data_IF_333787930294
#
_entry.id   IF_333787930294
#
_cell.length_a   1.000
_cell.length_b   1.000
_cell.length_c   1.000
_cell.angle_alpha   90.00
_cell.angle_beta   90.00
_cell.angle_gamma   90.00
#
_symmetry.space_group_name_H-M   'P 1'
#
loop_
_entity.id
_entity.type
_entity.pdbx_description
1 polymer ?
#
# COMPACT_ATOMS: atom_id res chain seq x y z
N UNK A 1 10.46 -8.37 50.06
CA UNK A 1 8.90 -8.11 49.31
C UNK A 1 9.37 -6.86 48.85
N UNK A 2 10.58 -6.05 48.36
CA UNK A 2 10.45 -5.11 47.59
C UNK A 2 10.14 -5.60 45.98
N UNK A 3 10.83 -6.85 45.34
CA UNK A 3 10.21 -7.80 44.20
C UNK A 3 8.79 -7.17 44.06
N UNK A 4 8.31 -7.45 44.40
CA UNK A 4 6.72 -7.47 44.22
C UNK A 4 5.73 -5.75 43.97
N UNK A 5 6.73 -4.97 44.77
CA UNK A 5 6.74 -3.88 44.73
C UNK A 5 7.48 -2.97 43.37
N UNK A 6 8.71 -3.73 43.00
CA UNK A 6 8.85 -3.45 41.43
C UNK A 6 8.18 -3.86 40.10
N UNK A 7 7.54 -5.30 40.35
CA UNK A 7 6.56 -5.43 39.66
C UNK A 7 5.56 -4.64 39.41
N UNK A 8 4.79 -4.53 40.44
CA UNK A 8 3.79 -3.03 40.26
C UNK A 8 4.24 -2.02 40.09
N UNK A 9 5.31 -1.25 40.01
CA UNK A 9 5.43 0.17 39.63
C UNK A 9 6.00 0.21 37.98
N UNK A 10 6.09 -1.01 37.91
CA UNK A 10 6.02 -1.70 36.08
C UNK A 10 5.05 -1.92 35.27
N UNK A 11 4.54 -2.84 36.07
CA UNK A 11 2.92 -2.88 35.66
C UNK A 11 2.24 -1.48 35.75
N UNK A 12 2.55 -0.68 36.71
CA UNK A 12 2.19 0.99 36.59
C UNK A 12 1.86 1.64 35.28
N UNK A 13 3.11 1.55 35.19
CA UNK A 13 3.63 2.44 34.43
C UNK A 13 3.18 2.10 32.79
N UNK A 14 3.22 0.50 32.25
CA UNK A 14 3.27 0.20 31.06
C UNK A 14 1.22 0.50 31.11
N UNK A 15 0.25 0.35 31.97
CA UNK A 15 -1.34 0.56 32.24
C UNK A 15 -0.95 2.58 31.98
N UNK A 16 -0.28 3.32 32.01
CA UNK A 16 -0.32 4.61 32.22
C UNK A 16 0.26 4.28 30.78
N UNK A 17 1.14 4.40 29.92
CA UNK A 17 1.52 4.04 28.46
C UNK A 17 0.19 4.07 27.80
N UNK A 18 -0.51 2.73 28.16
CA UNK A 18 -1.41 2.10 27.31
C UNK A 18 -2.74 3.36 27.04
N UNK A 19 -2.88 3.75 28.91
CA UNK A 19 -3.99 4.71 28.43
C UNK A 19 -4.01 5.82 27.90
N UNK A 20 -2.54 6.23 27.74
CA UNK A 20 -2.32 7.71 27.56
C UNK A 20 -2.16 7.62 25.77
N UNK A 21 -2.02 6.53 25.16
CA UNK A 21 -1.78 6.26 23.63
C UNK A 21 -3.19 6.11 23.08
N UNK A 22 -4.21 5.62 23.98
CA UNK A 22 -5.35 5.06 23.94
C UNK A 22 -6.52 6.60 23.84
N UNK A 23 -6.08 7.42 24.64
CA UNK A 23 -6.82 8.72 24.38
C UNK A 23 -5.88 9.59 23.31
N UNK A 24 -4.46 9.81 22.90
CA UNK A 24 -4.21 10.34 22.08
C UNK A 24 -4.79 9.13 20.84
N UNK A 25 -5.40 8.18 20.55
CA UNK A 25 -5.95 7.57 19.33
C UNK A 25 -7.03 7.98 19.03
N UNK A 26 -8.00 7.84 20.71
CA UNK A 26 -9.62 8.70 20.68
C UNK A 26 -9.32 9.73 20.35
N UNK A 27 -8.10 10.54 20.60
CA UNK A 27 -8.46 12.22 20.97
C UNK A 27 -8.30 12.49 18.98
N UNK A 28 -7.22 11.72 17.79
CA UNK A 28 -7.32 11.55 16.75
C UNK A 28 -8.54 11.04 16.04
N UNK A 29 -8.77 10.06 16.22
CA UNK A 29 -10.26 9.61 15.26
C UNK A 29 -11.44 10.69 15.72
N UNK A 30 -11.66 11.03 17.03
CA UNK A 30 -12.52 12.08 16.89
C UNK A 30 -12.52 13.54 16.68
N UNK A 31 -11.39 14.22 16.39
CA UNK A 31 -11.11 14.96 15.31
C UNK A 31 -11.19 14.46 14.03
N UNK A 32 -11.03 13.49 13.08
CA UNK A 32 -10.97 13.15 11.96
C UNK A 32 -12.75 12.62 11.73
N UNK A 33 -13.08 12.41 12.42
CA UNK A 33 -14.98 11.94 12.70
C UNK A 33 -15.31 13.36 12.28
N UNK A 34 -14.87 14.50 13.41
CA UNK A 34 -15.92 15.83 13.81
C UNK A 34 -15.40 16.45 12.27
N UNK A 35 -14.23 16.15 11.53
CA UNK A 35 -13.78 16.43 10.34
C UNK A 35 -14.09 16.31 9.21
N UNK A 36 -14.31 14.57 9.00
CA UNK A 36 -15.24 14.08 7.55
C UNK A 36 -16.59 14.53 7.97
N UNK A 37 -17.35 14.23 8.54
CA UNK A 37 -18.64 13.90 9.15
C UNK A 37 -19.19 15.63 9.56
N UNK A 38 -19.85 16.46 8.90
CA UNK A 38 -20.50 17.93 9.74
C UNK A 38 -21.03 17.53 10.63
N UNK A 39 -21.41 18.60 11.44
CA UNK A 39 -22.15 18.37 12.41
C UNK A 39 -24.07 18.29 12.30
N UNK A 40 -24.41 18.74 11.48
CA UNK A 40 -25.65 18.06 11.03
C UNK A 40 -25.86 16.92 10.19
N UNK A 41 -24.70 16.27 9.97
CA UNK A 41 -24.94 14.50 9.53
C UNK A 41 -24.68 13.81 11.17
N UNK A 42 -24.07 14.33 12.16
CA UNK A 42 -23.87 13.66 13.17
C UNK A 42 -25.21 13.63 14.15
N UNK A 43 -25.71 14.61 14.24
CA UNK A 43 -27.33 14.23 15.31
C UNK A 43 -28.26 13.93 14.31
N UNK A 44 -28.23 14.05 12.76
CA UNK A 44 -29.18 13.27 12.25
C UNK A 44 -29.02 11.85 12.28
N UNK A 45 -27.67 10.92 12.09
CA UNK A 45 -27.68 10.14 12.73
C UNK A 45 -27.21 8.95 13.94
N UNK A 46 -27.38 9.96 15.09
CA UNK A 46 -27.57 10.11 15.92
C UNK A 46 -28.96 9.80 16.80
N UNK A 47 -30.03 10.66 16.11
CA UNK A 47 -31.70 10.23 16.38
C UNK A 47 -32.25 9.41 15.64
N UNK A 48 -31.52 8.92 14.29
CA UNK A 48 -31.89 7.80 13.42
C UNK A 48 -31.39 6.74 13.80
N UNK A 49 -30.35 6.99 14.73
CA UNK A 49 -29.81 5.27 15.48
C UNK A 49 -30.68 4.59 16.52
N UNK A 50 -31.49 5.52 17.05
CA UNK A 50 -32.50 5.10 17.70
C UNK A 50 -34.15 4.27 16.91
N UNK A 51 -34.23 4.83 15.62
CA UNK A 51 -35.29 4.42 14.85
C UNK A 51 -34.58 3.16 13.84
N UNK A 52 -33.47 3.15 13.40
CA UNK A 52 -32.73 2.36 12.60
C UNK A 52 -32.67 0.99 12.75
N UNK A 53 -32.78 0.54 14.31
CA UNK A 53 -32.51 -0.94 14.44
C UNK A 53 -34.16 -1.52 14.40
N UNK A 54 -35.22 -0.41 13.96
CA UNK A 54 -37.03 -1.41 14.04
C UNK A 54 -37.20 -1.32 12.44
N UNK A 55 -36.50 -0.57 11.74
CA UNK A 55 -36.81 -0.85 9.63
C UNK A 55 -36.02 -1.25 9.02
N UNK A 56 -35.65 -2.34 9.22
CA UNK A 56 -35.06 -3.67 8.39
C UNK A 56 -36.47 -4.08 7.24
N UNK A 57 -36.40 -2.84 6.37
CA UNK A 57 -37.21 -3.05 5.24
C UNK A 57 -37.19 -1.51 3.76
N UNK A 58 -37.02 -1.70 2.57
CA UNK A 58 -37.46 -1.05 1.54
C UNK A 58 -36.31 -0.01 1.36
N UNK A 59 -35.64 -0.77 0.09
CA UNK A 59 -35.51 0.11 -0.82
C UNK A 59 -34.54 1.40 -1.93
N UNK A 60 -34.41 1.69 -2.63
CA UNK A 60 -33.12 1.97 -3.05
C UNK A 60 -33.34 3.84 -3.48
N UNK A 61 -32.26 4.47 -3.53
CA UNK A 61 -31.30 5.29 -4.37
C UNK A 61 -30.04 6.09 -4.40
N UNK A 62 -29.13 6.34 -5.15
CA UNK A 62 -28.45 7.37 -5.05
C UNK A 62 -28.62 8.62 -5.99
N UNK A 63 -28.84 9.81 -6.14
CA UNK A 63 -26.98 10.62 -6.68
C UNK A 63 -26.63 11.90 -5.90
N UNK A 64 -25.22 12.04 -6.49
CA UNK A 64 -24.82 13.58 -6.83
C UNK A 64 -24.17 14.62 -5.15
N UNK A 65 -23.24 14.85 -5.32
CA UNK A 65 -21.94 15.51 -6.24
C UNK A 65 -21.77 16.50 -6.06
N UNK A 66 -21.26 17.13 -5.29
CA UNK A 66 -20.83 19.04 -6.04
C UNK A 66 -19.31 19.38 -5.07
N UNK A 67 -18.36 20.07 -6.20
CA UNK A 67 -16.91 20.75 -5.47
C UNK A 67 -17.06 22.29 -6.80
N UNK A 68 -16.67 23.06 -6.06
CA UNK A 68 -15.48 23.46 -5.28
C UNK A 68 -15.97 24.71 -4.53
N UNK A 69 -14.72 25.39 -3.41
CA UNK A 69 -13.94 26.56 -3.85
C UNK A 69 -12.86 26.82 -3.02
N UNK A 70 -11.88 27.75 -3.14
CA UNK A 70 -11.18 28.47 -2.34
C UNK A 70 -11.87 29.68 -1.68
N UNK A 71 -10.96 30.71 -0.94
CA UNK A 71 -9.50 31.18 -0.67
C UNK A 71 -9.74 31.79 0.71
N UNK A 72 -8.90 32.37 1.46
CA UNK A 72 -7.21 32.84 1.34
C UNK A 72 -6.59 33.39 2.53
N UNK A 73 -5.42 33.58 2.32
CA UNK A 73 -4.41 33.70 3.60
C UNK A 73 -4.58 35.43 4.00
N UNK A 74 -4.26 36.15 5.31
CA UNK A 74 -2.93 36.95 4.81
C UNK A 74 -1.86 36.46 6.19
N UNK A 75 -0.84 36.51 6.77
CA UNK A 75 0.23 37.47 7.39
C UNK A 75 1.24 37.47 6.84
N UNK A 76 1.71 38.50 6.07
CA UNK A 76 3.22 38.70 6.32
C UNK A 76 4.14 39.12 7.74
N UNK A 77 5.66 38.80 7.78
CA UNK A 77 6.22 39.95 8.41
C UNK A 77 7.99 39.47 7.73
N UNK A 78 8.74 40.48 6.96
CA UNK A 78 9.63 40.92 6.42
C UNK A 78 10.73 40.61 7.22
N UNK A 79 11.78 39.68 6.23
CA UNK A 79 12.98 40.51 6.71
C UNK A 79 14.11 39.70 5.15
N UNK A 80 15.18 40.95 5.02
CA UNK A 80 16.08 40.12 3.84
C UNK A 80 17.37 39.45 4.45
N UNK A 81 18.02 38.58 3.56
CA UNK A 81 19.49 38.05 3.63
C UNK A 81 20.02 37.49 2.35
N UNK A 82 20.99 37.86 1.91
CA UNK A 82 22.16 37.55 1.31
C UNK A 82 21.59 36.16 0.17
N UNK A 83 22.55 36.68 -0.91
CA UNK A 83 23.04 36.41 -2.23
C UNK A 83 23.22 34.66 -2.10
N UNK A 84 22.88 33.71 -3.31
CA UNK A 84 24.24 32.77 -3.54
C UNK A 84 24.18 31.75 -2.98
N UNK A 85 24.14 30.76 -3.09
CA UNK A 85 24.78 29.24 -3.48
C UNK A 85 23.48 28.77 -4.26
N UNK A 86 24.23 28.21 -5.55
CA UNK A 86 23.35 27.55 -6.36
C UNK A 86 23.71 25.82 -6.18
N UNK A 87 22.88 25.42 -5.08
CA UNK A 87 22.78 24.20 -4.59
C UNK A 87 22.04 23.06 -5.51
N UNK A 88 22.60 21.94 -6.16
CA UNK A 88 22.13 21.55 -7.20
C UNK A 88 20.72 20.67 -6.79
N UNK A 89 19.43 20.96 -6.97
CA UNK A 89 18.55 20.10 -6.99
C UNK A 89 17.84 18.62 -7.46
N UNK A 90 19.17 17.85 -7.05
CA UNK A 90 18.70 16.42 -6.36
C UNK A 90 17.03 16.08 -6.22
N UNK A 91 16.70 15.67 -7.53
CA UNK A 91 15.41 15.29 -6.98
C UNK A 91 14.68 14.33 -6.21
N UNK A 92 14.06 15.19 -4.65
CA UNK A 92 13.88 14.68 -3.63
C UNK A 92 12.41 14.00 -4.11
N UNK A 93 12.13 13.49 -4.82
CA UNK A 93 10.61 12.46 -5.26
C UNK A 93 10.13 12.29 -3.49
N UNK A 94 9.03 13.24 -3.25
CA UNK A 94 8.75 13.18 -1.93
C UNK A 94 8.25 11.96 -1.59
N UNK A 95 8.32 11.87 -0.68
CA UNK A 95 7.53 10.39 -0.08
C UNK A 95 6.07 10.95 0.35
N UNK A 96 5.41 11.61 0.11
CA UNK A 96 4.21 12.32 -0.06
C UNK A 96 3.64 12.02 -1.23
N UNK A 97 4.29 12.54 -2.33
CA UNK A 97 4.29 12.37 -3.83
C UNK A 97 4.33 10.76 -4.05
N UNK A 98 5.52 9.84 -3.48
CA UNK A 98 5.19 8.39 -4.18
C UNK A 98 3.45 7.90 -2.89
N UNK A 99 3.20 8.58 -1.85
CA UNK A 99 2.26 7.65 -1.44
C UNK A 99 0.86 8.27 -2.15
N UNK A 100 0.60 9.69 -2.60
CA UNK A 100 -0.39 10.42 -3.26
C UNK A 100 -0.75 9.44 -4.91
N UNK A 101 0.85 9.17 -5.41
CA UNK A 101 0.61 8.39 -6.41
C UNK A 101 0.09 6.98 -6.30
N UNK A 102 0.33 6.02 -5.13
CA UNK A 102 -0.11 4.88 -4.63
C UNK A 102 -1.80 4.94 -4.11
N UNK A 103 -1.92 5.86 -3.20
CA UNK A 103 -3.15 6.29 -3.05
C UNK A 103 -4.16 6.30 -4.01
N UNK A 104 -3.95 7.00 -4.99
CA UNK A 104 -4.80 7.47 -6.02
C UNK A 104 -4.85 6.24 -7.16
N UNK A 105 -3.97 5.09 -7.48
CA UNK A 105 -4.15 4.03 -7.88
C UNK A 105 -4.91 3.00 -7.02
N UNK A 106 -4.74 2.89 -5.38
CA UNK A 106 -5.45 1.92 -4.76
C UNK A 106 -7.08 2.76 -4.51
N UNK A 107 -7.40 3.84 -4.63
CA UNK A 107 -8.63 4.08 -4.36
C UNK A 107 -9.54 3.53 -5.61
N UNK A 108 -9.02 3.95 -6.51
CA UNK A 108 -9.21 3.12 -8.18
C UNK A 108 -9.47 2.41 -8.05
N UNK A 109 -8.42 0.99 -8.19
CA UNK A 109 -8.60 -0.64 -7.46
C UNK A 109 -9.79 -0.97 -6.83
N UNK A 110 -9.88 -0.24 -5.38
CA UNK A 110 -11.08 -0.26 -4.99
C UNK A 110 -12.28 -0.30 -5.03
N UNK A 111 -12.37 0.84 -5.75
CA UNK A 111 -13.48 1.25 -6.35
C UNK A 111 -14.08 -0.05 -7.47
N UNK A 112 -13.21 -0.40 -8.19
CA UNK A 112 -13.22 -1.18 -9.03
C UNK A 112 -13.60 -2.62 -8.57
N UNK A 113 -13.52 -2.92 -7.22
CA UNK A 113 -13.62 -4.02 -6.41
C UNK A 113 -14.61 -4.40 -6.03
N UNK A 114 -15.12 -2.87 -5.34
CA UNK A 114 -16.52 -2.83 -4.58
C UNK A 114 -17.58 -3.36 -5.94
N UNK A 115 -17.42 -2.60 -7.08
CA UNK A 115 -18.13 -2.96 -8.18
C UNK A 115 -18.77 -4.12 -9.19
N UNK A 116 -17.16 -5.23 -8.41
CA UNK A 116 -17.46 -6.45 -9.17
C UNK A 116 -17.72 -7.40 -7.95
N UNK A 117 -17.94 -7.19 -6.73
CA UNK A 117 -18.67 -7.16 -5.80
C UNK A 117 -20.00 -7.57 -5.91
N UNK A 118 -20.91 -6.00 -6.56
CA UNK A 118 -21.98 -6.30 -6.49
C UNK A 118 -22.30 -7.41 -7.64
N UNK A 119 -21.32 -7.36 -8.24
CA UNK A 119 -21.93 -8.71 -9.55
C UNK A 119 -21.81 -10.21 -8.96
N UNK A 120 -21.38 -10.13 -7.86
CA UNK A 120 -20.82 -11.46 -7.49
C UNK A 120 -19.10 -12.19 -7.81
N UNK A 121 -18.91 -11.20 -8.71
CA UNK A 121 -17.59 -11.78 -9.43
C UNK A 121 -16.22 -11.60 -9.04
N UNK A 122 -16.25 -10.09 -7.68
CA UNK A 122 -15.25 -9.72 -6.91
C UNK A 122 -13.70 -10.89 -6.67
N UNK A 123 -14.72 -12.05 -6.68
CA UNK A 123 -13.29 -13.06 -6.03
C UNK A 123 -12.30 -13.43 -7.32
N UNK A 124 -12.28 -13.63 -8.33
CA UNK A 124 -12.41 -13.37 -9.58
C UNK A 124 -11.31 -12.32 -9.75
N UNK A 125 -12.12 -11.30 -9.47
CA UNK A 125 -11.53 -9.79 -10.22
C UNK A 125 -10.27 -10.00 -9.09
N UNK A 126 -10.10 -10.14 -7.96
CA UNK A 126 -9.54 -10.31 -6.66
C UNK A 126 -7.79 -11.40 -6.84
N UNK A 127 -8.85 -12.70 -7.62
CA UNK A 127 -7.30 -13.54 -7.67
C UNK A 127 -6.24 -12.95 -9.03
N UNK A 128 -7.10 -12.62 -10.31
CA UNK A 128 -6.54 -12.06 -11.37
C UNK A 128 -5.88 -10.62 -10.83
N UNK A 129 -6.17 -9.97 -10.04
CA UNK A 129 -5.44 -8.71 -9.42
C UNK A 129 -4.31 -9.35 -8.91
N UNK A 130 -4.24 -10.16 -8.08
CA UNK A 130 -3.17 -11.09 -7.42
C UNK A 130 -2.27 -11.55 -7.81
N UNK A 131 -2.59 -12.09 -9.19
CA UNK A 131 -1.78 -13.33 -10.20
C UNK A 131 -0.77 -11.92 -11.44
N UNK A 132 -1.61 -10.70 -11.37
CA UNK A 132 -0.76 -9.44 -12.26
C UNK A 132 0.16 -8.92 -11.33
N UNK A 133 -0.14 -8.38 -9.76
CA UNK A 133 0.65 -8.18 -8.80
C UNK A 133 1.79 -8.84 -8.48
N UNK A 134 1.66 -10.56 -8.84
CA UNK A 134 2.67 -11.35 -8.24
C UNK A 134 3.35 -11.22 -9.76
N UNK A 135 3.22 -11.44 -11.03
CA UNK A 135 3.93 -11.00 -12.32
C UNK A 135 4.43 -9.79 -12.54
N UNK A 136 3.80 -8.76 -12.08
CA UNK A 136 4.62 -7.49 -12.11
C UNK A 136 6.01 -7.46 -10.81
N UNK A 137 5.67 -8.25 -9.54
CA UNK A 137 6.43 -8.19 -8.71
C UNK A 137 7.81 -8.78 -9.32
N UNK A 138 7.51 -10.41 -9.26
CA UNK A 138 8.37 -11.22 -10.33
C UNK A 138 9.27 -10.61 -11.34
N UNK A 139 10.56 -10.21 -11.33
CA UNK A 139 11.31 -9.91 -12.21
C UNK A 139 11.58 -10.69 -13.69
N UNK A 140 10.12 -9.55 -14.38
CA UNK A 140 9.44 -10.30 -15.79
C UNK A 140 10.75 -9.09 -17.18
N UNK A 141 12.12 -8.69 -16.68
CA UNK A 141 13.12 -7.46 -16.90
C UNK A 141 14.07 -9.05 -17.38
N UNK A 142 14.52 -8.57 -18.73
CA UNK A 142 15.92 -9.77 -18.78
C UNK A 142 17.26 -9.76 -18.10
N UNK A 143 17.63 -10.89 -17.66
CA UNK A 143 18.95 -10.57 -17.08
C UNK A 143 19.81 -9.81 -17.24
N UNK A 144 20.36 -8.38 -16.18
CA UNK A 144 21.50 -8.02 -17.31
C UNK A 144 22.63 -8.58 -16.92
N UNK A 145 23.67 -8.53 -17.85
CA UNK A 145 24.91 -8.88 -18.27
C UNK A 145 26.27 -8.87 -17.13
N UNK A 146 26.26 -10.12 -16.21
CA UNK A 146 26.97 -10.08 -15.07
C UNK A 146 26.37 -9.69 -13.55
N UNK A 147 24.83 -10.31 -13.93
CA UNK A 147 24.00 -10.82 -12.65
C UNK A 147 24.26 -12.02 -11.84
N UNK A 148 24.95 -12.59 -10.72
CA UNK A 148 25.03 -13.18 -9.89
C UNK A 148 23.61 -14.01 -10.24
N UNK A 149 23.44 -15.12 -10.95
CA UNK A 149 22.07 -16.16 -10.53
C UNK A 149 22.40 -16.75 -9.52
N UNK A 150 21.35 -17.41 -8.59
CA UNK A 150 21.91 -18.72 -7.25
C UNK A 150 22.27 -19.73 -7.66
N UNK A 151 22.22 -19.94 -8.31
CA UNK A 151 23.50 -21.14 -9.17
C UNK A 151 24.77 -20.81 -9.71
N UNK A 152 25.21 -19.64 -9.55
CA UNK A 152 26.33 -19.26 -9.14
C UNK A 152 27.09 -19.29 -8.11
N UNK A 153 26.36 -19.28 -6.88
CA UNK A 153 27.48 -20.06 -5.52
C UNK A 153 27.91 -21.68 -6.01
N UNK A 154 27.11 -22.22 -6.57
CA UNK A 154 27.51 -23.79 -7.83
C UNK A 154 28.37 -23.92 -8.53
N UNK A 155 28.36 -22.84 -9.38
CA UNK A 155 29.22 -22.39 -10.63
C UNK A 155 29.80 -21.40 -10.66
N UNK A 156 30.93 -20.60 -9.88
CA UNK A 156 31.89 -19.44 -9.98
C UNK A 156 31.87 -19.02 -11.66
N UNK A 157 31.80 -19.55 -12.48
CA UNK A 157 32.32 -19.41 -13.52
C UNK A 157 31.55 -19.81 -14.97
N UNK A 158 30.38 -19.53 -14.31
CA UNK A 158 28.73 -19.82 -15.03
C UNK A 158 29.25 -20.88 -16.12
N UNK A 159 29.67 -21.86 -16.55
CA UNK A 159 29.76 -22.70 -17.53
C UNK A 159 28.62 -23.93 -17.59
N UNK A 160 28.47 -24.55 -18.11
CA UNK A 160 27.24 -25.67 -18.30
C UNK A 160 28.22 -27.07 -17.52
N UNK A 161 27.65 -27.43 -16.53
CA UNK A 161 28.08 -28.90 -15.82
C UNK A 161 27.99 -30.03 -17.01
N UNK A 162 29.32 -30.70 -16.84
CA UNK A 162 29.01 -31.95 -17.47
C UNK A 162 28.16 -32.76 -17.02
N UNK A 163 27.27 -33.15 -17.77
CA UNK A 163 26.24 -34.21 -17.62
C UNK A 163 25.17 -33.64 -17.72
N UNK A 164 25.32 -32.34 -18.07
CA UNK A 164 23.79 -31.33 -18.08
C UNK A 164 23.57 -31.18 -19.61
N UNK A 165 21.89 -31.58 -20.35
CA UNK A 165 22.00 -31.42 -21.32
C UNK A 165 22.01 -30.01 -21.77
N UNK A 166 23.07 -29.62 -23.60
CA UNK A 166 23.12 -28.76 -23.64
C UNK A 166 22.32 -28.36 -24.69
N UNK A 167 21.57 -27.01 -24.58
CA UNK A 167 20.53 -26.51 -25.56
C UNK A 167 20.69 -26.86 -27.07
N UNK A 168 21.98 -26.85 -27.77
CA UNK A 168 22.89 -27.17 -28.96
C UNK A 168 22.78 -27.90 -29.07
N UNK A 169 22.74 -29.57 -28.36
CA UNK A 169 22.78 -30.99 -28.34
C UNK A 169 21.27 -30.85 -28.27
N UNK A 170 20.42 -30.30 -27.50
CA UNK A 170 18.91 -31.00 -28.15
C UNK A 170 18.39 -30.09 -29.68
N UNK A 171 18.83 -29.32 -29.40
CA UNK A 171 18.38 -28.52 -30.82
C UNK A 171 19.05 -30.09 -32.37
N UNK A 172 20.23 -30.15 -32.17
CA UNK A 172 21.16 -31.00 -32.74
C UNK A 172 20.34 -32.49 -32.90
N UNK A 173 19.73 -33.14 -31.93
CA UNK A 173 18.96 -34.05 -31.53
C UNK A 173 17.22 -33.95 -32.21
N UNK A 174 17.24 -33.08 -31.68
CA UNK A 174 15.49 -32.80 -32.78
C UNK A 174 15.71 -32.57 -34.14
N UNK A 175 17.14 -31.86 -34.42
CA UNK A 175 17.14 -32.10 -35.78
C UNK A 175 17.53 -32.27 -36.81
N UNK A 176 18.25 -33.53 -35.78
CA UNK A 176 19.07 -34.59 -36.91
C UNK A 176 18.80 -35.83 -36.20
N UNK A 177 17.64 -36.28 -35.26
CA UNK A 177 18.05 -37.28 -34.71
C UNK A 177 18.96 -37.90 -33.53
N UNK A 178 18.33 -38.58 -32.31
CA UNK A 178 19.56 -39.13 -31.47
C UNK A 178 20.23 -39.87 -31.90
N UNK A 179 21.38 -39.79 -31.72
CA UNK A 179 23.14 -40.24 -32.11
C UNK A 179 23.54 -39.48 -32.69
N UNK A 180 23.00 -38.14 -33.63
CA UNK A 180 24.37 -37.60 -34.36
C UNK A 180 24.75 -36.76 -33.31
N UNK A 181 24.98 -37.01 -32.33
CA UNK A 181 25.89 -36.14 -31.71
C UNK A 181 26.99 -36.82 -30.80
N UNK A 182 28.65 -36.90 -31.05
CA UNK A 182 29.31 -37.69 -30.51
C UNK A 182 30.64 -36.51 -30.31
#
# INVERSE_FOLDING_TARGET
MEAKLKEYRALRRRKELVENTKEKIRKSRDKIVNFLIPQVFLDMTKDRSEEEVLLIENEEQIPQKFQPLQTEDPSDITSEASELESLEDEPKESWQYFAIKWSIGSIIWLSLYMYFLQIQFGAVFFVVSVLIGICVNTRTTPKKRGEVSAYSVFNENCVSIDGTLKAEQFEKEIRYGAGTVR
#
